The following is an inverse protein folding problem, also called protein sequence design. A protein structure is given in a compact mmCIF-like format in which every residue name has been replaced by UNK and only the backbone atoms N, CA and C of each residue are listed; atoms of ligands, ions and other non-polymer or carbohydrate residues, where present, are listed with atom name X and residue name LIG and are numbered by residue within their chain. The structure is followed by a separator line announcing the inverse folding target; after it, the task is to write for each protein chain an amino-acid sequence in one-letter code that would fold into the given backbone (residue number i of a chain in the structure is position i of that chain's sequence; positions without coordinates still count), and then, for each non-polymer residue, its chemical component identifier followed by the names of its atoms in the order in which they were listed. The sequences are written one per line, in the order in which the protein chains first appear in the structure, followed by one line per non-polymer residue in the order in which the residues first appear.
data_IF_982616890441
#
_entry.id   IF_982616890441
#
_cell.length_a   1.000
_cell.length_b   1.000
_cell.length_c   1.000
_cell.angle_alpha   90.00
_cell.angle_beta   90.00
_cell.angle_gamma   90.00
#
_symmetry.space_group_name_H-M   'P 1'
#
loop_
_entity.id
_entity.type
_entity.pdbx_description
1 polymer ?
#
# COMPACT_ATOMS: atom_id res chain seq x y z
N UNK A 1 5.87 -10.29 -4.71
CA UNK A 1 5.36 -8.57 -5.37
C UNK A 1 5.65 -7.72 -4.48
N UNK A 2 5.73 -6.59 -5.31
CA UNK A 2 5.34 -5.42 -4.28
C UNK A 2 5.09 -4.43 -4.81
N UNK A 3 3.69 -3.77 -3.96
CA UNK A 3 3.07 -2.88 -4.46
C UNK A 3 3.09 -1.51 -3.88
N UNK A 4 3.81 -0.14 -4.75
CA UNK A 4 3.59 0.92 -3.92
C UNK A 4 2.96 1.83 -4.34
N UNK A 5 2.68 2.51 -3.19
CA UNK A 5 1.40 3.95 -2.64
C UNK A 5 2.08 5.09 -3.09
N UNK A 6 1.40 5.56 -4.42
CA UNK A 6 1.22 6.99 -5.12
C UNK A 6 1.56 7.78 -4.39
N UNK A 7 2.25 8.89 -5.03
CA UNK A 7 3.51 8.59 -5.70
C UNK A 7 4.89 8.51 -5.08
N UNK A 8 5.05 8.74 -3.69
CA UNK A 8 6.38 8.52 -3.28
C UNK A 8 6.78 7.17 -2.83
N UNK A 9 5.99 6.23 -2.71
CA UNK A 9 5.93 4.79 -2.55
C UNK A 9 6.68 4.10 -3.76
N UNK A 10 6.33 4.66 -5.01
CA UNK A 10 6.55 3.95 -6.69
C UNK A 10 7.86 4.12 -6.28
N UNK A 11 8.78 4.90 -5.89
CA UNK A 11 10.75 4.88 -6.17
C UNK A 11 11.31 3.96 -5.40
N UNK A 12 10.98 3.33 -4.55
CA UNK A 12 11.45 2.19 -3.07
C UNK A 12 10.73 1.14 -3.39
N UNK A 13 9.11 1.33 -4.29
CA UNK A 13 8.66 -0.11 -4.38
C UNK A 13 9.24 -0.56 -5.67
N UNK A 14 9.55 0.42 -6.69
CA UNK A 14 10.59 0.18 -7.70
C UNK A 14 11.52 -0.63 -7.47
N UNK A 15 12.57 -0.01 -6.15
CA UNK A 15 13.81 -0.07 -6.11
C UNK A 15 14.31 -1.69 -5.34
N UNK A 16 13.10 -1.96 -4.76
CA UNK A 16 12.72 -2.99 -4.21
C UNK A 16 12.23 -4.54 -4.97
N UNK A 17 11.63 -4.06 -5.98
CA UNK A 17 11.32 -4.94 -6.73
C UNK A 17 12.18 -5.58 -7.58
N UNK A 18 13.22 -4.22 -8.14
CA UNK A 18 14.49 -4.45 -9.04
C UNK A 18 15.26 -5.06 -8.43
N UNK A 19 15.45 -5.25 -6.88
CA UNK A 19 16.76 -5.51 -6.19
C UNK A 19 16.17 -6.84 -5.96
N UNK A 20 15.21 -7.38 -6.12
CA UNK A 20 14.46 -8.72 -5.55
C UNK A 20 14.12 -9.49 -6.46
N UNK A 21 14.19 -8.78 -8.22
CA UNK A 21 13.87 -9.86 -8.88
C UNK A 21 12.16 -9.91 -8.94
N UNK A 22 11.25 -9.55 -8.93
CA UNK A 22 10.25 -9.23 -8.67
C UNK A 22 9.10 -8.16 -9.21
N UNK A 23 8.01 -8.62 -9.45
CA UNK A 23 7.12 -7.80 -10.34
C UNK A 23 6.99 -6.54 -8.89
N UNK A 24 6.03 -5.32 -9.55
CA UNK A 24 6.15 -4.37 -9.34
C UNK A 24 4.53 -3.74 -9.21
N UNK A 25 3.98 -3.44 -8.63
CA UNK A 25 2.57 -2.98 -8.66
C UNK A 25 1.83 -1.76 -7.89
N UNK A 26 1.38 -0.77 -9.03
CA UNK A 26 0.80 0.39 -8.68
C UNK A 26 0.00 0.45 -7.75
N UNK A 27 -0.73 1.43 -6.96
CA UNK A 27 -1.56 1.81 -6.06
C UNK A 27 -2.10 3.20 -6.56
N UNK A 28 -3.03 3.30 -6.91
CA UNK A 28 -3.32 5.02 -7.37
C UNK A 28 -4.64 5.52 -6.46
N UNK A 29 -4.21 6.73 -7.07
CA UNK A 29 -5.44 7.54 -6.55
C UNK A 29 -6.63 7.16 -7.73
N UNK A 30 -7.95 7.39 -7.33
CA UNK A 30 -8.74 6.78 -8.51
C UNK A 30 -8.81 7.10 -9.69
N UNK A 31 -9.21 6.71 -10.92
CA UNK A 31 -8.77 7.19 -12.07
C UNK A 31 -7.90 7.12 -13.44
N UNK A 32 -6.72 6.78 -12.48
CA UNK A 32 -5.41 6.82 -13.27
C UNK A 32 -5.17 5.73 -13.89
N UNK A 33 -5.80 4.16 -13.51
CA UNK A 33 -5.22 3.28 -13.79
C UNK A 33 -6.30 2.94 -15.70
N UNK A 34 -5.80 2.16 -16.53
CA UNK A 34 -6.43 2.45 -17.66
C UNK A 34 -7.28 1.08 -17.43
N UNK A 35 -6.84 -0.03 -16.74
CA UNK A 35 -7.66 -1.03 -17.07
C UNK A 35 -9.45 -1.10 -15.22
N UNK A 36 -9.85 -3.06 -15.40
CA UNK A 36 -10.43 -2.46 -14.62
C UNK A 36 -9.76 -2.16 -13.10
N UNK A 37 -10.42 -2.15 -12.08
CA UNK A 37 -10.11 -1.70 -10.82
C UNK A 37 -10.85 -2.18 -9.43
N UNK A 38 -10.48 -2.31 -8.62
CA UNK A 38 -10.75 -2.88 -7.35
C UNK A 38 -10.54 -1.36 -6.68
N UNK A 39 -11.81 -1.03 -6.43
CA UNK A 39 -11.72 0.61 -5.50
C UNK A 39 -11.86 0.18 -4.20
N UNK A 40 -11.20 1.59 -3.15
CA UNK A 40 -11.60 1.45 -2.13
C UNK A 40 -11.61 3.17 -1.64
N UNK A 41 -12.93 3.46 -0.84
CA UNK A 41 -12.90 5.20 -0.47
C UNK A 41 -12.17 4.97 1.11
N UNK A 42 -11.51 6.36 1.20
CA UNK A 42 -11.57 7.08 2.41
C UNK A 42 -11.73 7.75 2.60
N UNK A 43 -12.49 8.32 4.21
CA UNK A 43 -13.31 9.83 4.43
C UNK A 43 -11.36 10.53 4.36
N UNK A 44 -12.08 12.18 4.16
CA UNK A 44 -11.16 13.18 4.92
C UNK A 44 -11.80 14.56 5.17
N UNK A 45 -11.32 15.28 5.81
CA UNK A 45 -11.64 16.05 6.56
C UNK A 45 -12.99 17.05 5.74
N UNK A 46 -12.56 17.20 4.85
CA UNK A 46 -13.22 17.92 3.54
C UNK A 46 -13.42 16.57 2.34
N UNK A 47 -13.71 16.03 2.38
CA UNK A 47 -14.08 15.00 1.05
C UNK A 47 -13.89 13.49 1.18
N UNK A 48 -14.05 12.27 0.24
CA UNK A 48 -13.62 11.56 -0.25
C UNK A 48 -12.77 11.56 -1.15
N UNK A 49 -11.51 10.41 -0.47
CA UNK A 49 -10.59 10.18 -1.86
C UNK A 49 -10.68 8.77 -1.75
N UNK A 50 -10.18 8.37 -3.01
CA UNK A 50 -10.21 6.45 -2.97
C UNK A 50 -8.95 5.91 -3.78
N UNK A 51 -8.13 5.05 -3.63
CA UNK A 51 -7.47 4.15 -3.61
C UNK A 51 -7.91 2.97 -4.68
N UNK A 52 -7.27 3.10 -5.84
CA UNK A 52 -7.43 1.97 -7.17
C UNK A 52 -6.24 0.97 -7.26
N UNK A 53 -6.21 -0.25 -7.54
CA UNK A 53 -5.90 -1.40 -8.03
C UNK A 53 -6.30 -2.13 -8.83
N UNK A 54 -5.29 -2.76 -10.45
CA UNK A 54 -5.75 -3.58 -11.18
C UNK A 54 -6.78 -4.98 -10.80
N UNK A 55 -7.59 -5.45 -11.12
CA UNK A 55 -8.37 -6.72 -10.72
C UNK A 55 -7.47 -7.84 -11.16
N UNK A 56 -6.96 -7.72 -11.80
CA UNK A 56 -5.59 -8.87 -12.41
C UNK A 56 -4.30 -8.77 -11.66
N UNK A 57 -4.34 -7.55 -11.05
CA UNK A 57 -2.57 -7.23 -10.28
C UNK A 57 -1.87 -8.29 -9.60
N UNK A 58 -2.39 -9.21 -9.16
CA UNK A 58 -2.33 -10.52 -8.33
C UNK A 58 -2.74 -11.62 -8.66
N UNK A 59 -1.89 -13.07 -8.28
CA UNK A 59 -2.18 -14.08 -8.72
C UNK A 59 -2.87 -14.55 -7.17
N UNK A 60 -3.70 -15.00 -7.06
CA UNK A 60 -4.42 -16.41 -5.96
C UNK A 60 -3.31 -16.34 -5.17
N UNK A 61 -3.44 -15.87 -3.65
CA UNK A 61 -2.27 -16.25 -2.62
C UNK A 61 -0.94 -15.27 -3.27
N UNK A 62 -0.99 -14.82 -4.08
CA UNK A 62 0.33 -14.13 -4.16
C UNK A 62 0.48 -13.17 -2.70
N UNK A 63 1.80 -13.24 -2.61
CA UNK A 63 2.48 -12.45 -1.68
C UNK A 63 3.02 -11.05 -2.19
N UNK A 64 2.48 -9.87 -1.45
CA UNK A 64 2.71 -8.62 -1.19
C UNK A 64 2.96 -8.00 -0.22
N UNK A 65 4.40 -7.35 -0.46
CA UNK A 65 5.00 -6.50 0.55
C UNK A 65 4.24 -4.94 -0.45
N UNK A 66 3.55 -4.52 0.89
CA UNK A 66 2.96 -3.14 0.62
C UNK A 66 4.24 -1.98 1.13
N UNK A 67 4.49 -0.96 0.31
CA UNK A 67 5.45 0.27 0.71
C UNK A 67 4.93 1.62 0.42
N UNK A 68 5.30 2.60 1.27
CA UNK A 68 5.38 4.03 1.19
C UNK A 68 6.47 4.51 1.73
N UNK A 69 6.45 5.53 1.96
CA UNK A 69 7.71 6.64 2.01
C UNK A 69 7.91 7.14 3.32
N UNK A 70 6.36 7.17 4.32
CA UNK A 70 6.05 8.05 5.15
C UNK A 70 4.76 7.00 6.37
N UNK A 71 4.80 6.59 7.24
CA UNK A 71 3.64 6.13 7.97
C UNK A 71 2.94 7.17 8.67
N UNK A 72 1.86 7.75 8.28
CA UNK A 72 1.17 8.80 9.43
C UNK A 72 0.03 7.84 10.25
N UNK A 73 -0.63 8.48 10.14
CA UNK A 73 -2.22 7.84 10.67
C UNK A 73 -2.49 6.40 10.60
N UNK A 74 -1.63 5.83 9.04
CA UNK A 74 -2.30 4.70 8.77
C UNK A 74 -3.44 4.33 7.88
N UNK A 75 -4.07 5.25 7.53
CA UNK A 75 -5.19 5.44 6.65
C UNK A 75 -5.23 4.83 5.56
N UNK A 76 -4.18 5.40 4.35
CA UNK A 76 -3.97 5.21 3.55
C UNK A 76 -3.52 3.68 2.99
N UNK A 77 -2.52 3.62 4.53
CA UNK A 77 -1.65 1.88 4.12
C UNK A 77 -3.05 1.02 4.69
N UNK A 78 -3.93 1.12 5.64
CA UNK A 78 -5.17 0.40 5.72
C UNK A 78 -5.61 -0.33 4.68
N UNK A 79 -6.32 0.99 3.94
CA UNK A 79 -7.29 0.99 2.93
C UNK A 79 -6.22 0.18 1.76
N UNK A 80 -5.02 0.87 1.35
CA UNK A 80 -4.16 -0.60 0.69
C UNK A 80 -4.08 -1.82 0.71
N UNK A 81 -3.98 -1.99 1.70
CA UNK A 81 -3.86 -3.64 2.23
C UNK A 81 -5.09 -4.21 2.01
N UNK A 82 -6.57 -3.54 2.49
CA UNK A 82 -7.40 -4.27 2.53
C UNK A 82 -7.42 -4.15 1.04
N UNK A 83 -7.60 -3.51 -0.06
CA UNK A 83 -7.31 -3.41 -1.88
C UNK A 83 -7.04 -4.58 -1.92
N UNK A 84 -5.31 -4.87 -2.17
CA UNK A 84 -4.64 -5.84 -2.45
C UNK A 84 -5.31 -7.30 -1.49
N UNK A 85 -5.69 -7.40 -0.70
CA UNK A 85 -6.47 -8.83 -0.54
C UNK A 85 -7.39 -8.82 -1.25
N UNK A 86 -8.40 -8.24 -1.36
CA UNK A 86 -9.22 -8.12 -2.42
C UNK A 86 -9.16 -8.51 -3.88
N UNK A 87 -8.22 -7.83 -4.41
CA UNK A 87 -7.70 -8.28 -5.57
C UNK A 87 -6.99 -9.40 -5.77
N UNK A 88 -6.56 -10.58 -4.37
CA UNK A 88 -6.39 -11.88 -4.77
C UNK A 88 -4.92 -12.22 -3.65
N UNK A 89 -4.27 -10.64 -3.76
CA UNK A 89 -3.17 -10.73 -2.95
C UNK A 89 -3.07 -11.54 -1.60
N UNK A 90 -2.31 -12.06 -0.80
CA UNK A 90 -1.62 -11.83 0.70
C UNK A 90 -0.82 -10.98 0.79
N UNK A 91 -1.18 -10.08 1.93
CA UNK A 91 -0.54 -9.14 2.66
C UNK A 91 1.08 -9.59 3.53
N UNK A 92 1.89 -9.61 2.79
CA UNK A 92 3.33 -10.38 3.51
C UNK A 92 3.57 -9.41 4.06
N UNK A 93 3.38 -8.08 4.42
CA UNK A 93 3.56 -6.64 5.57
C UNK A 93 3.57 -5.47 4.55
N UNK A 94 4.02 -4.62 5.55
CA UNK A 94 3.90 -2.96 4.80
C UNK A 94 5.58 -2.57 5.57
N UNK A 95 5.86 -1.72 4.49
CA UNK A 95 6.72 -0.58 4.93
C UNK A 95 7.28 0.51 4.86
N UNK A 96 7.86 1.00 5.43
CA UNK A 96 7.74 2.43 5.29
C UNK A 96 9.21 2.74 5.55
N UNK A 97 9.72 4.46 4.66
CA UNK A 97 11.24 4.51 5.50
C UNK A 97 11.44 5.17 6.75
N UNK A 98 10.12 6.26 7.07
CA UNK A 98 10.22 7.22 8.08
C UNK A 98 8.84 6.78 9.10
N UNK A 99 8.49 6.80 10.01
CA UNK A 99 7.31 6.08 10.64
C UNK A 99 7.14 7.59 11.78
N UNK A 100 5.94 8.46 11.66
CA UNK A 100 5.63 9.53 13.00
C UNK A 100 5.01 8.44 13.77
N UNK A 101 5.85 8.00 15.11
CA UNK A 101 5.66 7.10 15.99
C UNK A 101 4.19 8.17 17.40
N UNK A 102 4.19 9.37 17.46
CA UNK A 102 3.03 9.97 17.99
C UNK A 102 1.48 9.90 17.48
N UNK A 103 1.45 9.08 16.31
CA UNK A 103 0.17 8.70 15.52
C UNK A 103 0.21 7.79 15.76
N UNK A 104 -1.19 7.39 16.18
CA UNK A 104 -1.49 5.64 16.12
C UNK A 104 -2.02 4.55 15.13
N UNK A 105 -0.57 4.61 13.94
CA UNK A 105 -0.99 4.01 12.83
C UNK A 105 -0.85 2.89 12.93
N UNK A 106 -0.14 2.04 13.60
CA UNK A 106 0.66 0.91 14.44
C UNK A 106 -0.97 0.09 14.53
N UNK A 107 -1.73 0.54 15.81
CA UNK A 107 -3.18 -0.35 16.60
C UNK A 107 -3.82 0.00 15.38
N UNK A 108 -4.12 0.72 13.86
CA UNK A 108 -4.92 0.54 12.88
C UNK A 108 -4.19 -0.62 12.48
N UNK A 109 -3.11 -1.11 12.19
CA UNK A 109 -2.70 -1.41 11.24
C UNK A 109 -3.05 -3.02 11.94
N UNK A 110 -3.32 -3.16 13.19
CA UNK A 110 -3.11 -4.55 13.27
C UNK A 110 -3.98 -5.50 13.06
N UNK A 111 -3.65 -7.09 13.02
CA UNK A 111 -2.39 -7.66 13.31
C UNK A 111 -0.93 -7.56 12.50
N UNK A 112 -1.40 -6.60 11.38
CA UNK A 112 -0.45 -6.61 10.01
C UNK A 112 0.77 -6.36 10.46
N UNK A 113 2.00 -6.69 9.97
CA UNK A 113 3.76 -6.44 10.04
C UNK A 113 3.80 -4.94 9.18
N UNK A 114 4.05 -4.43 10.66
CA UNK A 114 4.83 -2.87 10.07
C UNK A 114 6.01 -3.01 10.18
N UNK A 115 6.78 -2.49 9.36
CA UNK A 115 8.56 -2.28 9.45
C UNK A 115 8.84 -0.76 9.09
N UNK A 116 9.96 -0.44 9.89
CA UNK A 116 9.43 1.26 9.30
C UNK A 116 11.44 1.63 9.45
N UNK A 117 12.05 1.85 8.62
CA UNK A 117 13.67 2.24 8.77
C UNK A 117 14.24 3.27 9.76
N UNK A 118 13.03 4.35 9.71
CA UNK A 118 13.39 5.22 11.16
C UNK A 118 12.12 5.54 11.93
N UNK A 119 12.01 5.53 12.99
CA UNK A 119 10.60 5.90 13.92
C UNK A 119 10.72 7.35 14.32
N UNK A 120 10.35 8.25 14.66
CA UNK A 120 10.45 9.42 14.73
C UNK A 120 9.34 10.10 15.83
#
# INVERSE_FOLDING_TARGET
MVAGIEARGFVIAAAIAYATGVGVVPVRKAGKLPRATHRASYELEYGEAALEVHTDAFAPGERVLVVDDVLATGGTAATTLDLVERAGGTVAGFTVLLELSFLPARERLAPREVHALLTV
#
